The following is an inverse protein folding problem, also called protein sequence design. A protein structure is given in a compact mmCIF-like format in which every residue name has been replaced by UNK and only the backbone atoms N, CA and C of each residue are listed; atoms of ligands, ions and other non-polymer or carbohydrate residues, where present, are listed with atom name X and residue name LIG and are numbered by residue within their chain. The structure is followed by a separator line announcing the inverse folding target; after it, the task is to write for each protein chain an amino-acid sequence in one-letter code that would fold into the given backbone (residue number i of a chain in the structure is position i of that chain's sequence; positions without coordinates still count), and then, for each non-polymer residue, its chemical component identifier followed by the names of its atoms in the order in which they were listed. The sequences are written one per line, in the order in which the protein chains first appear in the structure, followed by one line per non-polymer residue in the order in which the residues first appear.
data_IF_685343700895
#
_entry.id   IF_685343700895
#
_cell.length_a   1.000
_cell.length_b   1.000
_cell.length_c   1.000
_cell.angle_alpha   90.00
_cell.angle_beta   90.00
_cell.angle_gamma   90.00
#
_symmetry.space_group_name_H-M   'P 1'
#
loop_
_entity.id
_entity.type
_entity.pdbx_description
1 polymer ?
#
# COMPACT_ATOMS: atom_id res chain seq x y z
N UNK A 1 6.80 2.03 -24.21
CA UNK A 1 6.30 2.72 -23.70
C UNK A 1 5.14 1.75 -23.37
N UNK A 2 5.12 0.99 -21.90
CA UNK A 2 3.82 0.04 -21.63
C UNK A 2 2.76 0.46 -22.06
N UNK A 3 1.90 -0.38 -22.56
CA UNK A 3 0.30 0.02 -22.32
C UNK A 3 -0.27 -0.01 -21.26
N UNK A 4 -1.54 0.66 -21.15
CA UNK A 4 -2.78 0.51 -19.90
C UNK A 4 -3.08 -0.94 -19.71
N UNK A 5 -2.82 -1.53 -20.68
CA UNK A 5 -3.23 -3.35 -20.97
C UNK A 5 -2.41 -3.92 -20.08
N UNK A 6 -1.25 -3.89 -20.53
CA UNK A 6 0.11 -4.12 -19.74
C UNK A 6 -0.16 -4.39 -18.23
N UNK A 7 -0.43 -3.12 -18.24
CA UNK A 7 -0.66 -2.64 -16.27
C UNK A 7 -1.76 -3.05 -15.71
N UNK A 8 -2.90 -3.00 -16.40
CA UNK A 8 -3.73 -3.66 -15.88
C UNK A 8 -3.45 -5.29 -15.67
N UNK A 9 -2.89 -5.99 -16.77
CA UNK A 9 -2.32 -7.32 -16.45
C UNK A 9 -1.58 -7.60 -15.13
N UNK A 10 -0.92 -6.65 -15.19
CA UNK A 10 0.06 -6.79 -14.01
C UNK A 10 -0.44 -6.24 -12.37
N UNK A 11 -1.63 -5.64 -12.08
CA UNK A 11 -2.20 -5.46 -11.19
C UNK A 11 -2.79 -6.55 -11.15
N UNK A 12 -3.72 -7.24 -11.78
CA UNK A 12 -4.53 -8.31 -11.62
C UNK A 12 -3.51 -9.60 -11.18
N UNK A 13 -2.24 -9.51 -11.74
CA UNK A 13 -1.37 -10.54 -11.45
C UNK A 13 -1.53 -10.09 -9.70
N UNK A 14 -1.13 -8.96 -9.27
CA UNK A 14 -0.61 -8.67 -8.03
C UNK A 14 -1.87 -9.05 -7.46
N UNK A 15 -3.06 -8.75 -8.03
CA UNK A 15 -4.50 -9.26 -7.03
C UNK A 15 -4.30 -10.64 -6.90
N UNK A 16 -3.87 -11.42 -7.91
CA UNK A 16 -4.19 -13.03 -7.07
C UNK A 16 -3.14 -13.58 -6.14
N UNK A 17 -1.95 -12.79 -6.34
CA UNK A 17 -0.28 -12.84 -5.75
C UNK A 17 -0.85 -12.75 -4.42
N UNK A 18 -1.70 -11.44 -3.99
CA UNK A 18 -2.70 -11.43 -2.47
C UNK A 18 -2.93 -12.28 -2.27
N UNK A 19 -3.88 -12.70 -3.22
CA UNK A 19 -5.21 -13.53 -2.70
C UNK A 19 -4.68 -14.79 -2.18
N UNK A 20 -3.54 -15.29 -3.14
CA UNK A 20 -2.71 -16.70 -2.72
C UNK A 20 -1.73 -16.35 -1.78
N UNK A 21 -1.60 -15.32 -1.47
CA UNK A 21 -0.64 -14.85 0.14
C UNK A 21 -1.76 -15.20 1.67
N UNK A 22 -2.74 -14.21 1.51
CA UNK A 22 -3.67 -14.77 2.15
C UNK A 22 -4.24 -16.13 2.25
N UNK A 23 -4.53 -16.99 1.61
CA UNK A 23 -4.99 -18.01 1.65
C UNK A 23 -4.02 -19.44 1.99
N UNK A 24 -2.60 -18.67 1.66
CA UNK A 24 -1.37 -19.45 2.55
C UNK A 24 -1.22 -19.31 3.80
N UNK A 25 -1.69 -17.98 4.32
CA UNK A 25 -1.92 -17.33 6.12
C UNK A 25 -2.93 -18.45 6.60
N UNK A 26 -4.40 -18.09 6.08
CA UNK A 26 -5.10 -18.97 6.39
C UNK A 26 -4.89 -20.17 6.68
N UNK A 27 -4.59 -20.93 5.46
CA UNK A 27 -3.77 -22.58 5.39
C UNK A 27 -3.04 -22.65 6.99
N UNK A 28 -2.25 -21.50 7.31
CA UNK A 28 -1.20 -22.06 8.41
C UNK A 28 -2.11 -22.02 9.60
N UNK A 29 -3.52 -21.42 9.89
CA UNK A 29 -3.75 -21.41 11.04
C UNK A 29 -5.46 -22.15 10.76
N UNK A 30 -5.80 -22.44 9.68
CA UNK A 30 -6.72 -23.19 10.07
C UNK A 30 -6.68 -24.90 9.15
N UNK A 31 -6.98 -26.12 9.84
CA UNK A 31 -7.19 -27.20 9.10
C UNK A 31 -8.03 -27.00 7.86
N UNK A 32 -9.16 -26.42 7.77
CA UNK A 32 -9.89 -25.90 6.49
C UNK A 32 -9.55 -25.19 5.58
N UNK A 33 -8.68 -25.60 4.38
CA UNK A 33 -8.50 -24.00 3.42
C UNK A 33 -9.43 -24.48 2.45
N UNK A 34 -10.05 -23.10 1.57
CA UNK A 34 -10.94 -23.20 0.67
C UNK A 34 -10.93 -24.38 -0.27
N UNK A 35 -12.29 -24.49 -1.04
CA UNK A 35 -11.93 -25.36 -2.43
C UNK A 35 -11.38 -24.53 -3.48
N UNK A 36 -10.90 -25.70 -4.23
CA UNK A 36 -11.08 -25.08 -5.43
C UNK A 36 -12.08 -24.33 -6.13
N UNK A 37 -13.14 -24.17 -5.78
CA UNK A 37 -14.26 -23.25 -6.87
C UNK A 37 -13.94 -22.30 -5.68
N UNK A 38 -14.46 -22.34 -4.57
CA UNK A 38 -14.56 -21.29 -3.78
C UNK A 38 -13.01 -20.20 -4.14
N UNK A 39 -12.06 -20.35 -4.20
CA UNK A 39 -10.80 -19.97 -4.47
C UNK A 39 -11.31 -19.26 -6.17
N UNK A 40 -12.01 -19.80 -7.31
CA UNK A 40 -12.04 -19.57 -8.66
C UNK A 40 -13.04 -18.20 -8.35
N UNK A 41 -14.05 -18.18 -7.31
CA UNK A 41 -15.09 -17.05 -7.25
C UNK A 41 -14.45 -16.41 -6.21
N UNK A 42 -13.81 -16.25 -5.26
CA UNK A 42 -13.15 -15.04 -5.09
C UNK A 42 -12.08 -14.35 -6.05
N UNK A 43 -11.86 -15.10 -6.75
CA UNK A 43 -11.03 -14.30 -8.22
C UNK A 43 -11.52 -13.41 -9.28
N UNK A 44 -13.09 -14.16 -9.30
CA UNK A 44 -13.77 -13.84 -10.41
C UNK A 44 -14.37 -12.23 -9.43
N UNK A 45 -14.95 -12.54 -8.28
CA UNK A 45 -15.17 -11.10 -7.01
C UNK A 45 -14.05 -10.02 -7.17
N UNK A 46 -12.73 -10.47 -7.25
CA UNK A 46 -11.52 -9.89 -7.25
C UNK A 46 -11.21 -8.88 -9.22
N UNK A 47 -11.99 -9.51 -9.89
CA UNK A 47 -11.38 -9.20 -11.29
C UNK A 47 -13.05 -7.89 -11.37
N UNK A 48 -14.09 -8.80 -11.06
CA UNK A 48 -14.52 -7.59 -11.33
C UNK A 48 -14.77 -6.18 -10.25
N UNK A 49 -14.45 -6.13 -9.24
CA UNK A 49 -13.97 -5.26 -8.38
C UNK A 49 -12.85 -4.41 -8.73
N UNK A 50 -11.80 -5.31 -9.86
CA UNK A 50 -10.69 -4.17 -10.67
C UNK A 50 -11.08 -3.17 -11.46
N UNK A 51 -12.36 -3.62 -12.24
CA UNK A 51 -13.23 -3.10 -13.79
C UNK A 51 -13.98 -2.08 -12.77
N UNK A 52 -14.42 -2.04 -11.61
CA UNK A 52 -14.73 -0.76 -10.73
C UNK A 52 -13.64 0.44 -10.46
N UNK A 53 -12.69 0.01 -10.95
CA UNK A 53 -11.47 1.13 -10.57
C UNK A 53 -11.08 2.20 -11.66
N UNK A 54 -12.11 2.15 -12.67
CA UNK A 54 -11.59 2.59 -13.69
C UNK A 54 -11.42 4.38 -13.87
N UNK A 55 -11.41 5.18 -12.74
CA UNK A 55 -11.57 6.23 -11.97
C UNK A 55 -9.71 6.15 -11.47
N UNK A 56 -9.58 5.53 -10.99
CA UNK A 56 -8.58 5.21 -10.40
C UNK A 56 -7.44 4.70 -11.27
N UNK A 57 -7.83 3.81 -12.51
CA UNK A 57 -6.78 3.59 -13.37
C UNK A 57 -6.52 5.07 -14.39
N UNK A 58 -6.86 5.82 -14.32
CA UNK A 58 -7.17 7.65 -15.03
C UNK A 58 -5.53 7.98 -14.04
N UNK A 59 -5.64 8.12 -13.39
CA UNK A 59 -4.68 8.31 -11.95
C UNK A 59 -3.42 7.55 -12.25
N UNK A 60 -3.38 6.50 -12.35
CA UNK A 60 -2.25 5.10 -12.46
C UNK A 60 -1.79 4.89 -13.93
N UNK A 61 -2.43 5.57 -15.30
CA UNK A 61 -1.97 6.08 -16.00
C UNK A 61 -1.42 7.39 -16.29
N UNK A 62 -1.24 8.11 -15.25
CA UNK A 62 -0.52 9.35 -15.65
C UNK A 62 0.77 9.33 -14.89
N UNK A 63 1.79 9.31 -15.84
CA UNK A 63 3.55 9.60 -14.89
C UNK A 63 3.62 10.79 -13.84
N UNK A 64 4.12 10.35 -13.40
CA UNK A 64 4.18 11.25 -11.87
C UNK A 64 3.70 11.70 -10.77
N UNK A 65 1.96 10.76 -10.90
CA UNK A 65 1.13 10.91 -10.24
C UNK A 65 1.24 10.54 -9.02
N UNK A 66 0.98 10.95 -7.66
CA UNK A 66 1.26 10.53 -6.47
C UNK A 66 0.65 9.62 -5.85
N UNK A 67 0.76 7.87 -5.17
CA UNK A 67 -0.06 7.50 -4.67
C UNK A 67 0.34 7.71 -3.40
N UNK A 68 -0.59 7.01 -2.30
CA UNK A 68 -0.39 6.93 -0.97
C UNK A 68 -1.41 5.46 -0.14
N UNK A 69 -0.18 4.60 -0.29
CA UNK A 69 -0.12 3.00 0.24
C UNK A 69 -0.51 3.35 2.03
N UNK A 70 -0.74 2.55 2.27
CA UNK A 70 -1.69 2.21 3.59
C UNK A 70 -1.00 0.96 4.07
N UNK A 71 -0.20 0.70 5.12
CA UNK A 71 0.69 -0.52 5.28
C UNK A 71 -0.91 -1.62 5.76
N UNK A 72 -0.93 -2.85 5.26
CA UNK A 72 -1.99 -3.77 5.40
C UNK A 72 -1.62 -4.07 7.29
N UNK A 73 -2.67 -4.60 8.08
CA UNK A 73 -2.46 -4.97 9.32
C UNK A 73 -2.59 -6.48 9.34
N UNK A 74 -2.60 -7.10 8.30
CA UNK A 74 -2.91 -8.58 8.31
C UNK A 74 -1.70 -9.26 7.78
N UNK A 75 -0.57 -8.95 7.87
CA UNK A 75 0.62 -9.55 7.03
C UNK A 75 1.03 -9.15 5.69
N UNK A 76 0.35 -8.58 4.93
CA UNK A 76 0.73 -8.15 3.64
C UNK A 76 1.62 -7.57 3.15
N UNK A 77 2.82 -6.93 4.10
CA UNK A 77 3.79 -6.29 3.97
C UNK A 77 4.50 -6.59 2.64
N UNK A 78 4.75 -7.52 2.35
CA UNK A 78 5.46 -7.90 0.84
C UNK A 78 4.62 -7.59 -0.13
N UNK A 79 3.38 -7.56 -0.47
CA UNK A 79 2.45 -7.40 -1.09
C UNK A 79 2.59 -6.40 -1.28
N UNK A 80 2.34 -4.69 -0.09
CA UNK A 80 2.27 -3.55 -0.11
C UNK A 80 4.25 -3.09 -1.01
N UNK A 81 4.68 -3.86 -0.61
CA UNK A 81 6.15 -3.22 -1.06
C UNK A 81 6.36 -4.09 -2.76
N UNK A 82 5.71 -5.06 -3.39
CA UNK A 82 6.19 -5.44 -4.49
C UNK A 82 4.81 -4.39 -4.97
N UNK A 83 3.71 -3.91 -4.87
CA UNK A 83 3.03 -2.95 -5.36
C UNK A 83 3.66 -1.78 -5.56
N UNK A 84 4.42 -1.06 -4.42
CA UNK A 84 4.80 -0.05 -4.42
C UNK A 84 6.25 0.04 -5.58
N UNK A 85 7.07 -1.01 -5.70
CA UNK A 85 7.75 -1.20 -6.42
C UNK A 85 7.14 -1.05 -7.99
N UNK A 86 6.08 -2.20 -7.91
CA UNK A 86 5.73 -1.72 -9.53
C UNK A 86 4.78 -0.43 -9.74
N UNK A 87 4.24 0.08 -8.77
CA UNK A 87 4.25 1.88 -9.24
C UNK A 87 5.36 2.49 -9.63
N UNK A 88 6.37 2.38 -8.68
CA UNK A 88 7.83 3.51 -8.82
C UNK A 88 9.03 2.76 -10.57
N UNK A 89 8.46 1.67 -11.04
CA UNK A 89 8.94 1.21 -12.06
C UNK A 89 7.75 1.95 -13.79
N UNK A 90 6.89 2.39 -13.21
CA UNK A 90 5.63 2.74 -14.03
C UNK A 90 5.93 4.27 -13.98
N UNK A 91 6.58 4.65 -13.22
CA UNK A 91 6.99 6.38 -13.13
C UNK A 91 5.59 7.11 -12.31
N UNK A 92 5.34 6.23 -11.72
CA UNK A 92 4.83 6.64 -10.03
C UNK A 92 5.04 7.22 -8.94
N UNK A 93 5.41 8.11 -8.18
CA UNK A 93 5.23 8.23 -6.76
C UNK A 93 4.65 7.48 -6.03
N UNK A 94 5.66 7.04 -5.28
CA UNK A 94 4.83 6.20 -4.13
C UNK A 94 5.12 6.80 -2.60
N UNK A 95 3.94 7.33 -1.89
CA UNK A 95 4.24 7.22 -0.16
C UNK A 95 3.54 6.25 0.65
N UNK A 96 4.75 5.30 1.14
CA UNK A 96 4.24 3.97 2.22
C UNK A 96 4.05 4.70 3.19
N UNK A 97 2.56 4.71 3.78
CA UNK A 97 2.84 4.86 5.10
C UNK A 97 2.75 3.79 6.33
N UNK A 98 3.81 3.75 7.26
CA UNK A 98 3.92 2.46 7.98
C UNK A 98 3.33 3.01 9.25
N UNK A 99 3.02 2.11 10.59
CA UNK A 99 2.52 2.58 11.89
C UNK A 99 3.95 2.95 12.27
N UNK A 100 3.33 3.91 13.69
CA UNK A 100 4.49 4.76 14.51
C UNK A 100 4.80 3.59 15.49
N UNK A 101 4.01 2.88 15.62
CA UNK A 101 4.32 1.66 16.62
C UNK A 101 3.68 0.33 16.06
N UNK A 102 3.59 -0.77 17.80
CA UNK A 102 3.17 -1.80 17.03
C UNK A 102 1.45 -1.71 16.92
N UNK A 103 1.17 -2.19 16.36
CA UNK A 103 -0.43 -2.69 15.80
C UNK A 103 -0.11 -3.94 14.69
N UNK A 104 -0.79 -4.97 15.41
CA UNK A 104 -1.07 -5.86 15.09
C UNK A 104 0.38 -6.57 14.02
N UNK A 105 0.09 -6.75 12.60
CA UNK A 105 1.27 -7.42 11.65
C UNK A 105 1.65 -5.92 10.44
N UNK A 106 1.04 -4.98 10.93
CA UNK A 106 1.49 -3.60 10.30
C UNK A 106 3.43 -3.90 10.36
N UNK A 107 3.15 -3.36 9.49
CA UNK A 107 4.79 -2.90 9.62
C UNK A 107 5.17 -1.71 10.44
N UNK A 108 5.78 -1.26 11.13
CA UNK A 108 6.27 0.15 11.87
C UNK A 108 7.12 0.87 11.24
N UNK A 109 7.79 2.20 11.93
CA UNK A 109 8.97 2.90 11.49
C UNK A 109 9.95 2.25 12.36
N UNK A 110 10.19 1.58 13.08
CA UNK A 110 10.67 0.88 13.74
C UNK A 110 11.75 -0.62 12.98
N UNK A 111 10.19 -1.12 12.71
CA UNK A 111 10.57 -2.03 11.74
C UNK A 111 11.49 -1.64 10.87
N UNK A 112 10.77 -0.62 9.66
CA UNK A 112 11.81 -0.05 8.78
C UNK A 112 13.30 0.68 9.08
N UNK A 113 13.70 0.28 9.94
CA UNK A 113 15.08 1.13 10.51
C UNK A 113 15.46 -0.02 10.98
N UNK A 114 15.27 -1.06 11.43
CA UNK A 114 16.03 -2.28 12.22
C UNK A 114 16.35 -3.55 11.80
N UNK A 115 14.70 -3.87 10.79
CA UNK A 115 14.14 -5.17 10.42
C UNK A 115 15.40 -5.21 9.21
N UNK A 116 16.29 -6.16 8.70
CA UNK A 116 16.81 -6.01 7.54
C UNK A 116 16.31 -6.31 6.25
N UNK A 117 15.55 -7.31 6.24
CA UNK A 117 14.89 -7.84 4.85
C UNK A 117 13.93 -6.50 4.12
N UNK A 118 13.28 -5.97 5.55
CA UNK A 118 12.29 -4.62 5.35
C UNK A 118 13.19 -3.25 4.71
N UNK A 119 14.27 -3.32 5.21
CA UNK A 119 15.33 -2.40 5.24
C UNK A 119 15.79 -2.87 3.47
N UNK A 120 16.25 -3.70 2.81
CA UNK A 120 16.72 -4.87 1.80
C UNK A 120 15.44 -4.21 0.84
N UNK A 121 14.21 -4.33 0.97
CA UNK A 121 12.90 -4.18 0.32
C UNK A 121 12.59 -2.38 0.25
N UNK A 122 13.32 -1.67 0.97
CA UNK A 122 12.60 -0.35 0.73
C UNK A 122 14.28 0.39 0.46
N UNK A 123 15.36 -0.50 -0.25
CA UNK A 123 16.29 -0.04 -0.54
C UNK A 123 16.31 1.33 -2.00
N UNK A 124 16.69 2.05 -1.75
CA UNK A 124 16.32 3.19 -2.42
C UNK A 124 15.08 4.11 -2.30
N UNK A 125 14.54 3.78 -1.22
CA UNK A 125 13.41 4.96 -0.56
C UNK A 125 13.94 5.83 0.30
N UNK A 126 13.27 6.74 0.29
CA UNK A 126 14.02 8.23 0.98
C UNK A 126 12.46 8.29 2.10
N UNK A 127 13.44 7.70 3.81
CA UNK A 127 12.47 7.90 5.05
C UNK A 127 12.41 8.85 5.80
N UNK A 128 11.13 9.25 5.90
CA UNK A 128 10.88 10.63 6.39
C UNK A 128 10.62 9.99 8.26
N UNK A 129 11.16 10.12 9.14
CA UNK A 129 10.97 10.47 10.24
C UNK A 129 10.50 11.46 11.20
N UNK A 130 10.33 12.40 10.98
CA UNK A 130 9.54 13.33 11.13
C UNK A 130 8.02 13.67 11.18
N UNK A 131 7.41 13.70 12.46
CA UNK A 131 6.21 12.82 12.24
C UNK A 131 5.10 14.62 11.53
N UNK A 132 6.01 16.14 11.51
CA UNK A 132 5.36 17.32 11.31
C UNK A 132 6.74 17.53 10.45
N UNK A 133 6.79 17.15 9.06
CA UNK A 133 7.47 18.43 7.89
C UNK A 133 6.60 19.17 7.27
N UNK A 134 7.17 20.04 6.52
CA UNK A 134 6.44 21.54 5.61
C UNK A 134 6.16 20.84 4.94
N UNK A 135 4.71 20.90 4.45
CA UNK A 135 4.62 20.63 2.83
C UNK A 135 5.69 20.57 1.39
N UNK A 136 6.63 21.82 2.13
CA UNK A 136 7.36 22.07 1.22
C UNK A 136 8.48 20.70 1.06
N UNK A 137 8.86 20.29 2.47
CA UNK A 137 9.83 19.11 2.57
C UNK A 137 8.82 18.13 2.00
N UNK A 138 8.14 17.73 1.72
CA UNK A 138 7.34 16.54 1.31
C UNK A 138 7.23 16.65 -0.12
N UNK A 139 7.05 17.66 -0.42
CA UNK A 139 7.24 18.18 -2.45
C UNK A 139 8.52 17.89 -2.63
N UNK A 140 9.63 18.01 -1.97
CA UNK A 140 10.48 18.22 -1.86
C UNK A 140 10.96 16.87 -2.22
N UNK A 141 10.79 16.00 -1.04
CA UNK A 141 11.00 14.85 -1.08
C UNK A 141 9.86 13.70 -2.05
N UNK A 142 9.06 14.31 -2.73
CA UNK A 142 8.42 13.39 -3.83
C UNK A 142 8.98 13.83 -5.77
N UNK A 143 9.62 14.60 -5.37
CA UNK A 143 10.59 15.31 -6.44
C UNK A 143 12.09 14.56 -6.61
N UNK A 144 12.57 14.33 -5.48
CA UNK A 144 13.70 13.61 -5.68
C UNK A 144 13.58 11.83 -5.27
N UNK A 145 12.41 11.68 -5.26
CA UNK A 145 12.57 10.22 -4.53
C UNK A 145 11.37 9.80 -5.16
N UNK A 146 11.13 8.42 -6.08
CA UNK A 146 9.90 7.74 -6.37
C UNK A 146 9.04 6.82 -5.23
N UNK A 147 9.81 6.52 -4.28
CA UNK A 147 9.25 5.97 -3.15
C UNK A 147 9.78 6.53 -1.60
N UNK A 148 8.87 6.80 -1.07
CA UNK A 148 9.12 8.00 0.53
C UNK A 148 8.22 7.07 1.45
N UNK A 149 8.97 6.70 2.21
CA UNK A 149 8.46 6.16 3.39
C UNK A 149 7.84 7.31 4.63
N UNK A 150 6.56 7.13 5.24
CA UNK A 150 6.42 7.78 6.31
C UNK A 150 5.59 7.28 7.53
N UNK A 151 5.55 7.68 8.76
CA UNK A 151 4.65 7.18 9.72
C UNK A 151 3.00 7.27 9.54
N UNK A 152 2.11 7.02 9.74
CA UNK A 152 1.09 7.48 10.10
C UNK A 152 0.64 8.27 10.99
N UNK A 153 1.34 8.25 12.34
CA UNK A 153 1.89 8.76 13.32
C UNK A 153 0.61 7.88 14.42
N UNK A 154 0.55 6.54 14.26
CA UNK A 154 -0.68 6.09 15.49
C UNK A 154 0.33 4.43 15.37
N UNK A 155 -0.33 4.19 17.03
CA UNK A 155 -0.16 2.63 17.32
C UNK A 155 -1.76 1.65 17.63
N UNK A 156 -2.72 2.66 16.88
CA UNK A 156 -3.78 2.28 16.83
C UNK A 156 -4.54 2.01 15.38
N UNK A 157 -6.01 1.47 15.38
CA UNK A 157 -6.75 1.90 14.12
C UNK A 157 -6.26 2.51 13.32
N UNK A 158 -6.44 2.83 12.23
CA UNK A 158 -6.25 4.22 11.66
C UNK A 158 -7.53 5.34 11.93
N UNK A 159 -7.34 6.38 12.46
CA UNK A 159 -8.10 7.64 12.84
C UNK A 159 -7.16 8.76 12.04
N UNK A 160 -8.17 9.38 11.37
CA UNK A 160 -7.95 10.55 10.16
C UNK A 160 -7.79 12.03 11.51
N UNK A 161 -8.59 11.58 12.62
CA UNK A 161 -8.20 12.75 13.48
C UNK A 161 -7.13 12.82 14.49
N UNK A 162 -5.98 11.72 14.07
CA UNK A 162 -4.94 11.54 15.09
C UNK A 162 -3.60 10.84 14.34
N UNK A 163 -3.69 11.08 13.05
CA UNK A 163 -2.72 10.95 11.98
C UNK A 163 -1.72 11.86 12.64
N UNK A 164 -0.23 11.93 12.07
CA UNK A 164 0.84 12.60 12.22
C UNK A 164 0.49 13.77 11.37
N UNK A 165 1.32 15.12 11.30
CA UNK A 165 0.96 16.00 10.52
C UNK A 165 1.84 15.97 9.11
N UNK A 166 2.54 15.02 9.06
CA UNK A 166 3.11 14.50 7.88
C UNK A 166 2.34 13.81 6.85
N UNK A 167 1.32 12.83 7.91
CA UNK A 167 0.37 11.82 7.27
C UNK A 167 -0.84 12.79 6.64
N UNK A 168 -1.18 13.80 6.96
CA UNK A 168 -2.31 14.64 6.89
C UNK A 168 -1.71 15.23 5.28
N UNK A 169 -0.26 15.33 5.24
CA UNK A 169 -0.15 16.81 3.98
C UNK A 169 0.38 15.05 2.90
N UNK A 170 0.48 14.47 3.54
CA UNK A 170 0.80 12.90 2.31
C UNK A 170 -0.78 12.95 2.02
N UNK A 171 -1.29 12.72 2.81
CA UNK A 171 -3.16 11.99 2.32
C UNK A 171 -3.88 13.26 1.39
N UNK A 172 -3.39 14.74 1.86
CA UNK A 172 -3.80 16.22 0.86
C UNK A 172 -3.27 15.98 -0.96
N UNK A 173 -1.73 15.65 -0.37
CA UNK A 173 -0.82 16.03 -1.73
C UNK A 173 -1.03 14.51 -2.54
N UNK A 174 -1.67 13.38 -2.43
CA UNK A 174 -1.45 12.10 -3.20
C UNK A 174 -2.99 12.07 -3.96
N UNK A 175 -2.83 12.01 -5.29
CA UNK A 175 -3.63 11.60 -6.56
C UNK A 175 -4.62 10.37 -6.04
N UNK A 176 -4.27 9.57 -5.60
CA UNK A 176 -4.70 8.28 -4.96
C UNK A 176 -4.28 7.96 -3.48
N UNK A 177 -5.13 7.17 -3.07
CA UNK A 177 -4.79 6.63 -1.82
C UNK A 177 -5.52 5.35 -1.44
N UNK A 178 -4.50 4.10 -1.78
CA UNK A 178 -4.92 2.94 -1.64
C UNK A 178 -4.94 2.03 -0.08
N UNK A 179 -5.56 1.75 0.28
CA UNK A 179 -6.05 1.11 1.59
C UNK A 179 -6.70 -0.15 0.96
N UNK A 180 -5.85 -1.29 1.62
CA UNK A 180 -5.92 -2.53 1.54
C UNK A 180 -6.65 -3.69 3.13
N UNK A 181 -7.36 -4.61 3.21
CA UNK A 181 -7.38 -5.28 4.16
C UNK A 181 -8.82 -4.24 4.53
N UNK A 182 -9.74 -5.58 4.93
CA UNK A 182 -11.05 -5.23 5.65
C UNK A 182 -11.53 -4.70 6.78
N UNK A 183 -10.22 -4.10 7.74
CA UNK A 183 -10.45 -3.24 8.89
C UNK A 183 -9.83 -2.07 8.70
N UNK A 184 -9.58 -1.62 7.36
CA UNK A 184 -9.73 -0.04 6.55
C UNK A 184 -10.85 0.07 5.80
N UNK A 185 -11.73 -0.77 5.18
CA UNK A 185 -12.58 -1.16 4.24
C UNK A 185 -13.78 -0.05 5.36
N UNK A 186 -13.92 -0.14 6.82
CA UNK A 186 -14.95 0.31 7.48
C UNK A 186 -15.02 1.70 8.29
N UNK A 187 -13.73 2.30 7.61
CA UNK A 187 -13.18 3.54 7.82
C UNK A 187 -12.95 4.59 6.87
N UNK A 188 -12.63 4.28 5.93
CA UNK A 188 -12.34 5.31 4.79
C UNK A 188 -13.55 5.23 3.34
N UNK A 189 -13.69 4.65 3.63
CA UNK A 189 -15.84 4.39 2.93
C UNK A 189 -17.15 4.73 3.27
N UNK A 190 -17.12 4.69 4.98
CA UNK A 190 -18.63 5.59 5.80
C UNK A 190 -17.96 6.52 6.63
#
# INVERSE_FOLDING_TARGET
MKTIRDMNRHLHLLVLARYASLMANVRAWSENFPSGEELRRHFAEAENKMEALGSALDVLGRPGSTILLLSDADGGTLYDLSLAHFFTAHGLKVIYAVKEGFYFHSPTMQDVQENDDLREALRGAHVITNPSISKNDLLKALREWRLVVISDGTRERLNLARVSVTFSRAWKESDLVIAHGWRKRFRLID
#
